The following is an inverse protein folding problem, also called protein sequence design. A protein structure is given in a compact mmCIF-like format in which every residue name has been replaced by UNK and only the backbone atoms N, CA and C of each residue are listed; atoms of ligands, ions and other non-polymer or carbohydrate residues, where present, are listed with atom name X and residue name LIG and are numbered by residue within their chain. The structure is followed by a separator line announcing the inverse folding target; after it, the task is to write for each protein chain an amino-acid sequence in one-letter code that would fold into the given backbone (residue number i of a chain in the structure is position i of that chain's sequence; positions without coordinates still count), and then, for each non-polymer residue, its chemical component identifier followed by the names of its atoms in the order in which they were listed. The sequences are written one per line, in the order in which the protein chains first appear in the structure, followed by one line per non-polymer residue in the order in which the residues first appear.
data_IF_206541381557
#
_entry.id   IF_206541381557
#
_cell.length_a   1.000
_cell.length_b   1.000
_cell.length_c   1.000
_cell.angle_alpha   90.00
_cell.angle_beta   90.00
_cell.angle_gamma   90.00
#
_symmetry.space_group_name_H-M   'P 1'
#
loop_
_entity.id
_entity.type
_entity.pdbx_description
1 polymer ?
#
# COMPACT_ATOMS: atom_id res chain seq x y z
N UNK A 1 11.30 -24.93 7.02
CA UNK A 1 12.10 -24.10 5.65
C UNK A 1 11.65 -22.77 5.80
N UNK A 2 12.51 -21.39 6.91
CA UNK A 2 12.23 -20.22 7.07
C UNK A 2 12.37 -19.60 6.13
N UNK A 3 11.19 -19.33 4.67
CA UNK A 3 11.97 -18.48 3.43
C UNK A 3 11.66 -16.98 4.28
N UNK A 4 13.16 -16.78 4.36
CA UNK A 4 13.28 -15.07 5.25
C UNK A 4 12.79 -14.51 3.78
N UNK A 5 11.63 -14.02 3.30
CA UNK A 5 10.92 -13.41 2.58
C UNK A 5 11.53 -11.76 2.16
N UNK A 6 12.82 -11.86 1.77
CA UNK A 6 13.64 -10.79 1.11
C UNK A 6 12.54 -9.45 1.65
N UNK A 7 13.24 -8.95 2.39
CA UNK A 7 12.27 -7.41 3.16
C UNK A 7 12.15 -6.56 1.32
N UNK A 8 11.80 -6.58 0.54
CA UNK A 8 11.37 -5.92 -0.48
C UNK A 8 11.29 -4.49 -0.29
N UNK A 9 12.10 -3.71 -0.25
CA UNK A 9 12.49 -2.43 -0.26
C UNK A 9 12.19 -1.37 -0.87
N UNK A 10 11.22 -0.69 -0.47
CA UNK A 10 10.15 -0.21 -1.43
C UNK A 10 10.43 1.62 -1.09
N UNK A 11 11.41 2.36 -2.11
CA UNK A 11 12.21 3.66 -1.82
C UNK A 11 10.49 4.53 -1.66
N UNK A 12 10.68 5.58 -1.13
CA UNK A 12 9.52 6.69 -1.07
C UNK A 12 8.71 6.89 -1.80
N UNK A 13 9.99 6.91 -3.35
CA UNK A 13 9.07 7.13 -4.85
C UNK A 13 8.26 5.88 -5.47
N UNK A 14 8.29 4.98 -4.76
CA UNK A 14 8.10 3.19 -5.21
C UNK A 14 6.85 3.22 -4.97
N UNK A 15 6.48 3.84 -3.33
CA UNK A 15 5.94 3.85 -2.81
C UNK A 15 4.12 4.74 -3.20
N UNK A 16 4.78 5.89 -3.54
CA UNK A 16 4.10 7.17 -4.46
C UNK A 16 3.52 6.64 -5.76
N UNK A 17 4.09 5.45 -6.77
CA UNK A 17 3.85 5.27 -7.76
C UNK A 17 2.99 3.85 -7.60
N UNK A 18 2.89 3.29 -6.55
CA UNK A 18 1.97 2.17 -6.00
C UNK A 18 0.70 2.78 -5.70
N UNK A 19 0.93 3.49 -4.81
CA UNK A 19 -0.46 4.58 -4.01
C UNK A 19 -0.97 5.24 -5.27
N UNK A 20 -0.48 5.61 -5.87
CA UNK A 20 -0.95 6.81 -7.39
C UNK A 20 -2.08 6.06 -8.09
N UNK A 21 -1.64 4.60 -8.57
CA UNK A 21 -1.70 3.66 -9.42
C UNK A 21 -2.85 3.10 -8.97
N UNK A 22 -2.78 2.99 -7.28
CA UNK A 22 -3.91 2.31 -6.80
C UNK A 22 -5.05 3.70 -6.45
N UNK A 23 -5.09 4.65 -6.73
CA UNK A 23 -6.09 6.22 -6.36
C UNK A 23 -6.40 6.18 -7.70
N UNK A 24 -6.22 5.82 -9.27
CA UNK A 24 -6.81 5.90 -10.33
C UNK A 24 -8.37 5.35 -10.66
N UNK A 25 -9.30 5.54 -10.92
CA UNK A 25 -10.25 5.38 -11.19
C UNK A 25 -10.42 3.94 -12.06
N UNK A 26 -10.52 2.87 -11.60
CA UNK A 26 -10.66 1.73 -12.41
C UNK A 26 -9.63 0.86 -11.83
N UNK A 27 -8.69 1.26 -10.99
CA UNK A 27 -7.53 0.08 -10.82
C UNK A 27 -8.07 -0.52 -9.99
N UNK A 28 -8.11 -2.04 -9.21
CA UNK A 28 -8.40 -2.76 -8.16
C UNK A 28 -7.35 -2.87 -7.67
N UNK A 29 -6.90 -2.44 -6.22
CA UNK A 29 -5.82 -2.65 -5.23
C UNK A 29 -5.63 -3.88 -5.09
N UNK A 30 -6.36 -4.72 -5.14
CA UNK A 30 -6.01 -6.25 -5.35
C UNK A 30 -4.95 -7.20 -5.89
N UNK A 31 -5.84 -6.12 -6.73
CA UNK A 31 -4.82 -6.76 -8.50
C UNK A 31 -2.92 -6.25 -8.15
N UNK A 32 -3.17 -4.77 -7.64
CA UNK A 32 -2.07 -3.91 -8.04
C UNK A 32 -1.22 -4.26 -7.02
N UNK A 33 -1.87 -4.96 -5.59
CA UNK A 33 -1.21 -5.80 -4.43
C UNK A 33 -0.40 -7.00 -5.02
N UNK A 34 -0.96 -8.16 -5.85
CA UNK A 34 -0.31 -9.24 -6.95
C UNK A 34 0.66 -8.56 -7.65
N UNK A 35 0.33 -8.06 -8.14
CA UNK A 35 1.38 -7.51 -9.40
C UNK A 35 2.47 -7.08 -8.80
N UNK A 36 2.71 -5.88 -7.64
CA UNK A 36 3.57 -5.62 -7.29
C UNK A 36 4.16 -6.02 -5.93
N UNK A 37 3.78 -7.30 -5.90
CA UNK A 37 3.75 -8.24 -4.31
C UNK A 37 4.11 -7.67 -3.42
N UNK A 38 3.16 -7.01 -3.24
CA UNK A 38 2.65 -5.64 -1.74
C UNK A 38 1.89 -6.66 -1.09
N UNK A 39 1.11 -5.96 0.11
CA UNK A 39 0.17 -6.96 0.81
C UNK A 39 -1.12 -5.35 0.60
N UNK A 40 -2.14 -5.71 0.37
CA UNK A 40 -3.20 -5.05 0.54
C UNK A 40 -3.38 -4.20 2.15
N UNK A 41 -2.64 -4.47 3.20
CA UNK A 41 -2.72 -3.59 4.42
C UNK A 41 -1.11 -2.80 4.29
N UNK A 42 -0.66 -3.21 3.66
CA UNK A 42 0.53 -2.07 3.21
C UNK A 42 0.43 -1.02 2.46
N UNK A 43 -0.02 -1.45 1.36
CA UNK A 43 -0.64 0.02 0.23
C UNK A 43 -1.72 0.55 1.17
N UNK A 44 -2.59 0.08 1.88
CA UNK A 44 -3.29 1.14 2.61
C UNK A 44 -2.63 2.27 3.60
N UNK A 45 -1.57 1.54 4.57
CA UNK A 45 -0.97 2.22 5.20
C UNK A 45 0.11 3.06 4.45
N UNK A 46 0.39 3.00 3.28
CA UNK A 46 1.06 4.13 2.49
C UNK A 46 -0.19 5.20 2.43
N UNK A 47 -1.35 4.83 1.53
CA UNK A 47 -2.09 5.71 1.37
C UNK A 47 -2.24 6.02 2.71
N UNK A 48 -2.67 6.22 3.56
CA UNK A 48 -2.85 7.06 4.87
C UNK A 48 -1.58 7.60 5.06
N UNK A 49 -0.57 7.40 5.04
CA UNK A 49 0.66 8.09 5.58
C UNK A 49 0.89 9.40 4.18
N UNK A 50 0.15 9.03 3.31
CA UNK A 50 0.20 10.09 1.62
C UNK A 50 -0.83 10.98 1.66
N UNK A 51 -1.91 10.76 2.42
CA UNK A 51 -3.32 11.49 2.40
C UNK A 51 -3.83 12.14 3.54
N UNK A 52 -2.70 12.87 4.32
CA UNK A 52 -2.65 14.19 4.58
C UNK A 52 -2.96 13.90 6.46
N UNK A 53 -2.11 14.71 7.52
CA UNK A 53 -2.42 14.25 9.08
C UNK A 53 -3.88 15.16 9.78
N UNK A 54 -4.96 15.33 8.30
CA UNK A 54 -5.76 16.24 9.36
C UNK A 54 -7.18 14.97 9.78
N UNK A 55 -6.64 14.18 10.42
CA UNK A 55 -8.19 13.90 11.67
C UNK A 55 -9.05 13.10 10.59
N UNK A 56 -8.47 11.43 10.50
CA UNK A 56 -9.56 10.28 10.89
C UNK A 56 -9.11 9.65 11.31
N UNK A 57 -9.50 9.11 12.08
CA UNK A 57 -9.52 8.04 12.89
C UNK A 57 -9.15 6.44 12.11
N UNK A 58 -8.27 5.56 12.92
CA UNK A 58 -7.83 4.55 12.28
C UNK A 58 -9.55 3.35 12.68
N UNK A 59 -9.48 2.88 11.27
CA UNK A 59 -10.76 1.99 11.22
C UNK A 59 -10.23 0.66 11.74
N UNK A 60 -10.17 0.93 13.02
CA UNK A 60 -9.80 -1.03 13.50
C UNK A 60 -11.00 -1.28 13.67
N UNK A 61 -12.13 -1.76 12.12
CA UNK A 61 -12.57 -3.15 12.32
C UNK A 61 -11.96 -3.97 10.86
N UNK A 62 -12.12 -5.07 11.19
CA UNK A 62 -12.34 -6.13 12.42
C UNK A 62 -11.26 -7.02 12.83
#
# INVERSE_FOLDING_TARGET
MSQSKKRRQWSAADKMRIVLAGMEAGTEVSELCRVEGISPTQDYSWKKQLRIPLGSPDPAHR
#
